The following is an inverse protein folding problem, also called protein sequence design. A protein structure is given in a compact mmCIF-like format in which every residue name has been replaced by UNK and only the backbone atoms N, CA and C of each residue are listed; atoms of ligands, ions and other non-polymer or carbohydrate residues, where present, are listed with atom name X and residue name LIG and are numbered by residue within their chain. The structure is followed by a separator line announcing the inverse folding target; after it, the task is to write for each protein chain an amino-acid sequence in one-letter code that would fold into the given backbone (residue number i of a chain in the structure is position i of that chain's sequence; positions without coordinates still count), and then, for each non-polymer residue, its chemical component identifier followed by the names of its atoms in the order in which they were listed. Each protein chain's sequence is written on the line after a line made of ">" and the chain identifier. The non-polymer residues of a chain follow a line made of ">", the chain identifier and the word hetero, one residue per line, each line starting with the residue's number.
data_IF_862102868052
#
_entry.id   IF_862102868052
#
_cell.length_a   1.000
_cell.length_b   1.000
_cell.length_c   1.000
_cell.angle_alpha   90.00
_cell.angle_beta   90.00
_cell.angle_gamma   90.00
#
_symmetry.space_group_name_H-M   'P 1'
#
loop_
_entity.id
_entity.type
_entity.pdbx_description
1 polymer ?
#
# COMPACT_ATOMS: atom_id res chain seq x y z
N UNK A 1 3.49 29.14 21.21
CA UNK A 1 3.48 28.11 20.22
C UNK A 1 1.80 28.58 19.67
N UNK A 2 0.76 28.47 20.14
CA UNK A 2 0.02 29.05 18.91
C UNK A 2 -0.17 30.45 18.20
N UNK A 3 0.63 31.24 18.84
CA UNK A 3 0.59 32.41 18.01
C UNK A 3 1.75 32.56 17.03
N UNK A 4 2.48 31.64 16.27
CA UNK A 4 3.17 31.39 15.41
C UNK A 4 2.39 30.36 14.47
N UNK A 5 1.54 29.99 14.29
CA UNK A 5 0.62 28.85 13.71
C UNK A 5 -0.41 29.70 13.23
N UNK A 6 -0.83 30.90 14.00
CA UNK A 6 -1.61 32.01 13.48
C UNK A 6 -1.17 33.00 12.50
N UNK A 7 0.15 33.43 12.53
CA UNK A 7 0.94 34.39 12.01
C UNK A 7 0.95 33.81 10.44
N UNK A 8 1.65 32.73 10.53
CA UNK A 8 1.72 31.44 9.46
C UNK A 8 0.20 31.26 8.50
N UNK A 9 -0.85 31.41 8.51
CA UNK A 9 -1.99 31.96 8.43
C UNK A 9 -2.39 33.12 7.37
N UNK A 10 -2.20 33.92 7.62
CA UNK A 10 -2.67 35.47 6.99
C UNK A 10 -1.46 36.06 6.82
N UNK A 11 -0.17 36.23 6.87
CA UNK A 11 0.90 36.52 6.21
C UNK A 11 1.57 35.77 5.02
N UNK A 12 0.97 36.61 4.07
CA UNK A 12 1.50 36.03 2.72
C UNK A 12 3.17 35.81 2.47
N UNK A 13 3.71 36.72 3.12
CA UNK A 13 5.40 36.96 2.96
C UNK A 13 5.73 36.06 3.54
N UNK A 14 5.48 35.59 5.26
CA UNK A 14 5.86 34.59 5.67
C UNK A 14 5.60 32.83 5.09
N UNK A 15 4.56 33.17 3.97
CA UNK A 15 3.95 31.86 3.74
C UNK A 15 5.02 31.69 2.38
N UNK A 16 5.26 32.41 1.48
CA UNK A 16 5.94 32.42 0.73
C UNK A 16 7.67 31.86 0.76
N UNK A 17 7.91 32.69 2.23
CA UNK A 17 9.51 32.37 2.62
C UNK A 17 10.00 31.07 3.33
N UNK A 18 8.45 30.56 3.98
CA UNK A 18 8.35 28.63 4.13
C UNK A 18 8.27 27.69 2.88
N UNK A 19 7.43 28.23 2.00
CA UNK A 19 7.78 27.70 0.44
C UNK A 19 8.70 27.62 0.09
N UNK A 20 9.44 28.64 -0.32
CA UNK A 20 10.95 29.02 -0.79
C UNK A 20 11.98 28.30 -0.20
N UNK A 21 11.92 28.13 1.25
CA UNK A 21 12.56 26.97 2.09
C UNK A 21 12.19 25.84 1.91
N UNK A 22 11.04 25.50 1.54
CA UNK A 22 10.60 23.98 1.17
C UNK A 22 11.18 23.33 -0.05
N UNK A 23 10.78 24.49 -0.98
CA UNK A 23 11.88 24.05 -2.24
C UNK A 23 12.80 24.25 -2.59
N UNK A 24 13.74 24.63 -1.58
CA UNK A 24 14.83 24.61 -1.65
C UNK A 24 15.95 23.81 -0.78
N UNK A 25 14.96 23.07 0.11
CA UNK A 25 14.94 21.85 0.98
C UNK A 25 14.54 20.13 -0.06
N UNK A 26 13.64 20.39 -0.82
CA UNK A 26 13.55 19.70 -1.35
C UNK A 26 14.58 19.44 -2.53
N UNK A 27 15.09 20.66 -3.29
CA UNK A 27 15.64 20.77 -4.44
C UNK A 27 17.10 19.99 -3.80
N UNK A 28 17.63 20.76 -2.58
CA UNK A 28 19.03 19.99 -2.17
C UNK A 28 18.68 18.80 -2.06
N UNK A 29 17.93 18.19 -1.43
CA UNK A 29 17.33 16.02 -1.17
C UNK A 29 17.47 15.60 -2.45
N UNK A 30 16.86 16.64 -3.62
CA UNK A 30 16.94 15.84 -5.00
C UNK A 30 18.13 15.85 -5.35
N UNK A 31 19.34 16.75 -5.04
CA UNK A 31 20.64 16.63 -5.79
C UNK A 31 21.48 15.89 -4.31
N UNK A 32 21.36 15.56 -3.80
CA UNK A 32 21.82 14.81 -2.59
C UNK A 32 21.19 12.96 -2.99
N UNK A 33 19.84 12.76 -3.47
CA UNK A 33 19.18 11.43 -3.84
C UNK A 33 19.87 11.24 -5.44
N UNK A 34 19.94 11.96 -6.52
CA UNK A 34 20.80 12.14 -7.37
C UNK A 34 22.33 11.94 -7.44
N UNK A 35 22.87 12.11 -6.51
CA UNK A 35 24.12 12.45 -6.39
C UNK A 35 24.81 10.50 -6.11
N UNK A 36 23.68 10.11 -5.05
CA UNK A 36 23.77 9.11 -4.60
C UNK A 36 23.56 8.08 -5.79
N UNK A 37 22.79 8.50 -6.56
CA UNK A 37 22.55 7.84 -8.18
C UNK A 37 23.82 7.31 -9.15
N UNK A 38 24.57 8.63 -9.03
CA UNK A 38 25.53 8.68 -9.84
C UNK A 38 26.77 7.85 -9.41
N UNK A 39 27.03 7.94 -8.41
CA UNK A 39 27.77 7.24 -7.31
C UNK A 39 27.93 5.76 -7.08
N UNK A 40 26.56 5.33 -7.04
CA UNK A 40 26.69 3.66 -7.42
C UNK A 40 26.64 3.15 -8.83
N UNK A 41 28.41 2.67 -9.11
CA UNK A 41 28.00 1.45 -9.95
C UNK A 41 27.41 0.77 -10.23
N UNK A 42 26.99 0.81 -10.98
CA UNK A 42 25.43 -0.37 -11.89
C UNK A 42 26.40 -1.80 -11.39
N UNK A 43 26.40 -2.70 -10.99
CA UNK A 43 27.00 -3.87 -10.65
C UNK A 43 26.45 -4.53 -12.33
N UNK A 44 27.52 -4.83 -13.18
CA UNK A 44 27.58 -5.74 -14.06
C UNK A 44 26.45 -6.76 -14.32
N UNK A 45 25.72 -6.66 -15.10
CA UNK A 45 24.72 -7.97 -15.30
C UNK A 45 25.07 -9.40 -15.05
N UNK A 46 25.46 -9.70 -13.85
CA UNK A 46 25.69 -11.15 -14.06
C UNK A 46 24.26 -12.10 -14.38
N UNK A 47 24.35 -12.48 -15.80
CA UNK A 47 23.02 -13.50 -16.04
C UNK A 47 22.86 -14.29 -15.19
N UNK A 48 21.76 -13.99 -14.58
CA UNK A 48 21.06 -14.99 -13.70
C UNK A 48 20.15 -15.86 -14.84
N UNK A 49 20.86 -17.10 -15.07
CA UNK A 49 19.89 -17.76 -16.34
C UNK A 49 18.59 -18.58 -15.22
N UNK A 50 17.23 -18.05 -15.46
CA UNK A 50 16.47 -18.33 -14.74
C UNK A 50 15.97 -20.19 -15.47
N UNK A 51 16.49 -21.59 -15.13
CA UNK A 51 16.43 -22.73 -15.68
C UNK A 51 14.38 -22.69 -15.53
N UNK A 52 14.36 -22.85 -16.94
CA UNK A 52 12.61 -23.16 -17.05
C UNK A 52 12.08 -24.13 -16.67
N UNK A 53 11.45 -23.99 -15.53
CA UNK A 53 10.61 -25.36 -15.47
C UNK A 53 10.57 -25.84 -13.72
N UNK A 54 10.14 -25.03 -12.83
CA UNK A 54 9.22 -25.90 -12.17
C UNK A 54 8.19 -24.88 -11.83
N UNK A 55 6.82 -25.29 -12.10
CA UNK A 55 5.93 -24.32 -11.12
C UNK A 55 5.64 -24.72 -9.71
N UNK A 56 5.18 -24.18 -8.76
CA UNK A 56 5.27 -23.84 -7.64
C UNK A 56 4.03 -24.95 -7.17
N UNK A 57 4.11 -26.48 -7.25
CA UNK A 57 3.05 -27.47 -6.65
C UNK A 57 2.89 -27.41 -5.17
N UNK A 58 1.70 -27.39 -4.73
CA UNK A 58 1.15 -26.25 -3.07
C UNK A 58 1.54 -28.19 -2.67
N UNK A 59 2.04 -28.67 -1.60
CA UNK A 59 1.71 -29.88 -1.31
C UNK A 59 1.33 -30.38 -0.54
N UNK A 60 0.34 -31.27 -1.37
CA UNK A 60 -0.93 -32.25 -0.25
C UNK A 60 -2.20 -32.09 -0.89
N UNK A 61 -2.37 -32.70 -2.34
CA UNK A 61 -4.09 -33.02 -2.44
C UNK A 61 -3.73 -34.37 -2.80
N UNK A 62 -4.10 -35.46 -2.27
CA UNK A 62 -3.94 -37.12 -3.01
C UNK A 62 -5.20 -36.87 -4.27
N UNK A 63 -4.72 -37.87 -4.88
CA UNK A 63 -5.12 -37.78 -6.17
C UNK A 63 -6.96 -37.82 -6.27
N UNK A 64 -7.42 -37.44 -7.45
CA UNK A 64 -8.69 -37.82 -7.92
C UNK A 64 -9.07 -37.43 -9.07
N UNK A 65 -9.31 -37.72 -10.22
CA UNK A 65 -9.63 -37.39 -11.88
C UNK A 65 -10.16 -36.45 -12.22
N UNK A 66 -9.80 -35.67 -13.19
CA UNK A 66 -10.40 -34.12 -13.79
C UNK A 66 -11.83 -34.15 -14.09
N UNK A 67 -12.28 -32.69 -13.76
CA UNK A 67 -13.80 -32.08 -14.36
C UNK A 67 -13.50 -30.25 -13.59
N UNK A 68 -13.37 -29.40 -14.47
CA UNK A 68 -13.60 -28.09 -14.52
C UNK A 68 -14.80 -28.29 -13.28
N UNK A 69 -13.79 -27.11 -12.28
CA UNK A 69 -14.94 -27.01 -10.94
C UNK A 69 -14.77 -25.81 -10.30
N UNK A 70 -15.14 -24.77 -11.18
CA UNK A 70 -14.83 -23.44 -10.89
C UNK A 70 -16.28 -22.34 -10.88
N UNK A 71 -17.58 -23.15 -11.01
CA UNK A 71 -18.91 -22.93 -10.89
C UNK A 71 -19.29 -23.00 -9.34
N UNK A 72 -18.61 -23.92 -8.15
CA UNK A 72 -19.66 -23.76 -6.95
C UNK A 72 -19.10 -23.35 -5.90
N UNK A 73 -18.94 -22.17 -5.60
CA UNK A 73 -18.53 -21.35 -4.97
C UNK A 73 -18.42 -20.21 -4.79
N UNK A 74 -20.28 -20.01 -4.40
CA UNK A 74 -21.13 -19.05 -3.94
C UNK A 74 -21.55 -19.09 -2.44
N UNK A 75 -21.12 -18.13 -1.50
CA UNK A 75 -22.26 -18.01 -0.26
C UNK A 75 -21.53 -18.13 1.02
N UNK A 76 -20.56 -18.14 1.02
CA UNK A 76 -19.78 -19.29 2.43
C UNK A 76 -18.57 -18.29 2.51
N UNK A 77 -19.19 -17.22 4.07
CA UNK A 77 -17.51 -16.94 4.96
C UNK A 77 -16.87 -17.94 5.37
N UNK A 78 -15.51 -18.32 4.96
CA UNK A 78 -14.88 -19.44 5.14
C UNK A 78 -13.88 -18.86 6.67
N UNK A 79 -13.55 -19.46 7.30
CA UNK A 79 -12.68 -19.15 8.20
C UNK A 79 -11.46 -20.04 8.28
N UNK A 80 -10.46 -19.90 7.72
CA UNK A 80 -9.26 -20.44 8.31
C UNK A 80 -8.54 -20.15 9.20
N UNK A 81 -8.32 -21.06 9.94
CA UNK A 81 -7.00 -20.84 10.69
C UNK A 81 -5.80 -21.11 10.42
N UNK A 82 -4.85 -19.70 10.11
CA UNK A 82 -3.67 -20.20 10.32
C UNK A 82 -2.68 -19.66 11.69
N UNK A 83 -1.91 -20.82 11.65
CA UNK A 83 -1.36 -20.90 13.03
C UNK A 83 -0.94 -19.40 13.86
N UNK A 84 -1.28 -18.31 13.26
CA UNK A 84 -1.25 -17.10 14.17
C UNK A 84 -2.10 -16.06 13.63
N UNK A 85 -3.06 -16.19 12.61
CA UNK A 85 -4.64 -15.36 11.99
C UNK A 85 -6.13 -16.31 11.64
N UNK A 86 -6.71 -15.19 12.00
CA UNK A 86 -7.72 -15.54 11.17
C UNK A 86 -8.06 -14.93 10.06
N UNK A 87 -8.34 -16.04 8.92
CA UNK A 87 -8.45 -15.33 7.48
C UNK A 87 -10.14 -15.93 7.36
N UNK A 88 -10.47 -14.57 6.95
CA UNK A 88 -12.09 -14.41 6.07
C UNK A 88 -12.10 -13.93 4.98
N UNK A 89 -13.14 -14.74 3.96
CA UNK A 89 -13.02 -14.10 2.55
C UNK A 89 -14.20 -13.60 2.66
N UNK A 90 -14.47 -11.68 2.35
CA UNK A 90 -15.34 -11.39 2.26
C UNK A 90 -15.65 -10.86 0.46
N UNK A 91 -16.94 -10.82 -0.04
CA UNK A 91 -17.55 -10.52 -1.91
C UNK A 91 -18.18 -9.31 -0.77
N UNK A 92 -17.62 -8.21 -2.11
CA UNK A 92 -18.74 -7.17 -2.09
C UNK A 92 -19.27 -6.88 -3.62
N UNK A 93 -20.20 -6.55 -3.49
CA UNK A 93 -21.57 -6.25 -4.92
C UNK A 93 -21.01 -4.67 -4.78
N UNK A 94 -20.09 -4.15 -6.06
CA UNK A 94 -20.08 -2.71 -6.25
C UNK A 94 -21.18 -2.19 -6.54
N UNK A 95 -21.89 -1.00 -6.35
CA UNK A 95 -22.97 -0.31 -6.16
C UNK A 95 -22.68 0.20 -7.63
N UNK A 96 -21.54 0.26 -8.60
CA UNK A 96 -21.31 1.13 -9.91
C UNK A 96 -21.48 -0.36 -10.64
N UNK A 97 -21.14 -1.23 -10.11
CA UNK A 97 -21.40 -2.38 -11.51
C UNK A 97 -22.08 -3.74 -10.60
N UNK A 98 -23.22 -3.32 -10.38
CA UNK A 98 -23.68 -4.43 -9.37
C UNK A 98 -23.76 -5.68 -9.98
N UNK A 99 -23.28 -6.04 -11.07
CA UNK A 99 -22.96 -7.83 -11.83
C UNK A 99 -21.44 -7.76 -11.27
N UNK A 100 -20.80 -7.43 -11.11
CA UNK A 100 -19.24 -7.41 -10.43
C UNK A 100 -19.26 -7.74 -8.95
N UNK A 101 -18.22 -8.47 -8.55
CA UNK A 101 -18.26 -8.63 -7.09
C UNK A 101 -16.36 -8.78 -7.02
N UNK A 102 -16.22 -7.56 -6.36
CA UNK A 102 -14.93 -7.71 -5.63
C UNK A 102 -14.73 -8.64 -4.45
N UNK A 103 -13.69 -9.37 -4.90
CA UNK A 103 -13.16 -10.18 -3.83
C UNK A 103 -11.87 -10.38 -2.91
N UNK A 104 -12.22 -9.67 -1.33
CA UNK A 104 -11.65 -9.42 -0.69
C UNK A 104 -10.93 -10.18 0.70
N UNK A 105 -10.05 -10.63 0.98
CA UNK A 105 -9.83 -11.43 2.15
C UNK A 105 -9.29 -10.44 3.52
N UNK A 106 -10.06 -10.72 4.47
CA UNK A 106 -9.28 -9.85 5.58
C UNK A 106 -8.61 -10.94 6.75
N UNK A 107 -7.76 -10.58 7.19
CA UNK A 107 -6.58 -11.39 8.00
C UNK A 107 -6.67 -10.24 9.12
N UNK A 108 -7.37 -11.61 10.95
CA UNK A 108 -7.41 -11.07 12.04
C UNK A 108 -6.44 -11.66 12.78
N UNK A 109 -5.96 -10.26 13.65
CA UNK A 109 -5.12 -11.06 15.12
C UNK A 109 -6.56 -12.43 15.45
N UNK A 110 -5.47 -13.68 15.98
CA UNK A 110 -5.89 -14.51 17.09
C UNK A 110 -6.74 -13.77 18.60
N UNK A 111 -7.87 -13.89 19.11
CA UNK A 111 -8.13 -13.17 19.90
C UNK A 111 -7.50 -13.57 21.04
N UNK A 112 -6.49 -12.57 21.77
CA UNK A 112 -5.93 -12.88 23.07
C UNK A 112 -6.69 -12.27 23.81
N UNK A 113 -6.68 -12.93 25.20
CA UNK A 113 -7.71 -13.08 26.36
C UNK A 113 -7.42 -11.96 27.11
N UNK A 114 -6.42 -10.17 26.83
CA UNK A 114 -6.49 -9.45 27.17
C UNK A 114 -6.20 -8.72 26.50
N UNK A 115 -6.72 -8.19 25.25
CA UNK A 115 -6.82 -7.13 24.59
C UNK A 115 -8.16 -6.84 23.57
N UNK A 116 -9.10 -5.92 24.06
CA UNK A 116 -10.13 -5.80 23.35
C UNK A 116 -9.88 -4.55 22.40
N UNK A 117 -9.22 -3.77 22.98
CA UNK A 117 -8.75 -2.65 21.82
C UNK A 117 -7.63 -2.32 20.49
N UNK A 118 -7.11 -3.13 20.33
CA UNK A 118 -6.22 -3.46 18.90
C UNK A 118 -7.01 -3.97 17.69
N UNK A 119 -8.00 -4.61 17.53
CA UNK A 119 -8.56 -5.05 16.42
C UNK A 119 -9.53 -4.19 15.87
N UNK A 120 -9.29 -2.98 16.34
CA UNK A 120 -10.00 -1.79 15.06
C UNK A 120 -9.10 -0.53 14.22
N UNK A 121 -8.06 -1.28 14.27
CA UNK A 121 -7.16 -1.20 12.86
C UNK A 121 -6.92 -1.99 11.96
N UNK A 122 -6.69 -1.45 10.71
CA UNK A 122 -6.23 -2.39 9.63
C UNK A 122 -5.22 -2.26 8.52
N UNK A 123 -4.00 -2.50 7.85
CA UNK A 123 -3.66 -1.98 6.86
C UNK A 123 -4.74 -2.91 5.42
N UNK A 124 -4.70 -1.84 4.68
CA UNK A 124 -5.59 -2.40 3.36
C UNK A 124 -4.47 -2.46 2.38
N UNK A 125 -4.54 -3.49 1.97
CA UNK A 125 -2.88 -4.12 0.94
C UNK A 125 -3.73 -3.78 -0.35
N UNK A 126 -3.69 -2.94 -1.57
CA UNK A 126 -4.29 -2.60 -2.78
C UNK A 126 -3.57 -3.09 -4.01
N UNK A 127 -4.00 -3.83 -4.98
CA UNK A 127 -3.14 -4.51 -6.03
C UNK A 127 -4.05 -4.36 -7.50
N UNK A 128 -3.22 -4.27 -8.70
CA UNK A 128 -4.20 -4.46 -10.02
C UNK A 128 -4.45 -6.11 -9.80
N UNK A 129 -5.66 -6.70 -10.42
CA UNK A 129 -5.74 -8.14 -10.46
C UNK A 129 -5.31 -8.47 -11.13
N UNK A 130 -4.04 -7.73 -12.35
CA UNK A 130 -3.47 -8.45 -13.48
C UNK A 130 -1.71 -8.33 -12.72
N UNK A 131 -1.51 -7.69 -12.08
CA UNK A 131 -0.18 -7.55 -11.47
C UNK A 131 -0.28 -8.32 -10.02
N UNK A 132 -1.07 -8.80 -9.35
CA UNK A 132 -0.94 -9.52 -8.33
C UNK A 132 -0.05 -11.03 -8.63
N UNK A 133 -0.40 -11.60 -9.97
CA UNK A 133 0.09 -12.73 -9.96
C UNK A 133 1.81 -12.97 -10.56
N UNK A 134 2.40 -11.72 -10.21
CA UNK A 134 4.12 -11.62 -10.86
C UNK A 134 4.33 -11.37 -9.03
N UNK A 135 4.47 -12.05 -8.63
CA UNK A 135 5.79 -11.98 -7.14
C UNK A 135 5.16 -11.34 -5.68
N UNK A 136 4.27 -10.49 -5.86
CA UNK A 136 4.23 -9.88 -4.44
C UNK A 136 3.54 -10.63 -3.17
N UNK A 137 2.63 -11.72 -3.49
CA UNK A 137 2.31 -13.00 -2.99
C UNK A 137 3.18 -13.22 -1.89
N UNK A 138 4.62 -13.76 -1.83
CA UNK A 138 5.18 -13.55 -0.35
C UNK A 138 5.67 -12.37 0.45
N UNK A 139 5.44 -11.19 -0.20
CA UNK A 139 5.86 -9.82 0.64
C UNK A 139 4.62 -9.78 1.26
N UNK A 140 3.20 -9.77 0.66
CA UNK A 140 1.85 -9.76 1.54
C UNK A 140 2.08 -10.60 2.35
N UNK A 141 2.11 -11.96 2.27
CA UNK A 141 2.54 -12.49 3.24
C UNK A 141 3.25 -12.01 4.81
N UNK A 142 4.30 -12.09 4.70
CA UNK A 142 5.08 -11.05 5.56
C UNK A 142 4.30 -10.13 6.19
N UNK A 143 4.03 -9.62 5.29
CA UNK A 143 3.30 -7.86 5.84
C UNK A 143 1.96 -8.54 7.01
N UNK A 144 1.43 -9.70 6.26
CA UNK A 144 0.37 -10.24 7.06
C UNK A 144 0.54 -11.03 8.57
N UNK A 145 1.80 -10.97 8.34
CA UNK A 145 2.55 -12.04 9.46
C UNK A 145 2.70 -10.95 10.34
N UNK A 146 3.48 -10.01 10.18
CA UNK A 146 3.96 -9.19 11.00
C UNK A 146 3.03 -8.19 11.45
N UNK A 147 2.18 -7.83 10.66
CA UNK A 147 0.66 -7.13 11.41
C UNK A 147 -0.42 -7.86 11.97
N UNK A 148 -0.35 -8.71 12.11
CA UNK A 148 -1.19 -9.95 13.25
C UNK A 148 -0.73 -10.11 14.18
N UNK A 149 0.44 -10.27 13.92
CA UNK A 149 1.55 -10.54 15.57
C UNK A 149 1.48 -9.20 16.44
N UNK A 150 1.56 -8.06 15.33
CA UNK A 150 1.07 -6.74 15.98
C UNK A 150 0.03 -6.61 16.58
N UNK A 151 -0.92 -7.48 16.58
CA UNK A 151 -2.62 -7.20 16.65
C UNK A 151 -3.18 -6.40 16.01
N UNK A 152 -2.49 -5.71 14.34
CA UNK A 152 -3.61 -5.17 13.66
C UNK A 152 -3.74 -6.12 12.59
N UNK A 153 -5.05 -5.87 12.24
CA UNK A 153 -5.41 -6.81 10.92
C UNK A 153 -5.15 -6.63 9.72
N UNK A 154 -5.13 -6.97 9.20
CA UNK A 154 -4.76 -6.92 7.16
C UNK A 154 -5.62 -6.87 6.03
N UNK A 155 -6.43 -6.21 5.32
CA UNK A 155 -7.05 -6.12 4.15
C UNK A 155 -6.70 -6.44 3.17
N UNK A 156 -6.81 -7.36 2.05
CA UNK A 156 -6.01 -7.35 1.31
C UNK A 156 -7.39 -7.53 -0.27
N UNK A 157 -6.83 -6.66 -1.20
CA UNK A 157 -7.94 -6.49 -2.42
C UNK A 157 -7.29 -6.58 -3.47
N UNK A 158 -8.18 -7.01 -4.65
CA UNK A 158 -7.82 -6.58 -5.78
C UNK A 158 -8.65 -6.12 -6.79
N UNK A 159 -8.33 -4.80 -7.24
CA UNK A 159 -9.24 -4.38 -8.08
C UNK A 159 -9.70 -4.77 -9.38
N UNK A 160 -11.06 -5.20 -9.62
CA UNK A 160 -12.06 -5.87 -10.64
C UNK A 160 -11.70 -4.76 -12.00
N UNK A 161 -11.82 -3.26 -11.56
CA UNK A 161 -11.89 -2.56 -12.66
C UNK A 161 -10.41 -2.12 -13.56
N UNK A 162 -10.33 -2.21 -14.73
CA UNK A 162 -9.10 -1.78 -15.30
C UNK A 162 -8.43 -0.43 -14.92
N UNK A 163 -7.81 -0.09 -14.40
CA UNK A 163 -6.85 1.06 -13.95
C UNK A 163 -7.61 2.63 -14.83
N UNK A 164 -7.31 2.39 -15.76
CA UNK A 164 -7.76 3.98 -16.59
C UNK A 164 -9.28 4.41 -16.48
N UNK A 165 -10.14 3.19 -15.32
CA UNK A 165 -11.16 4.27 -14.54
C UNK A 165 -10.89 4.34 -12.97
N UNK A 166 -9.92 5.05 -13.21
CA UNK A 166 -9.73 6.14 -11.74
C UNK A 166 -10.57 5.83 -10.92
N UNK A 167 -11.81 6.63 -11.12
CA UNK A 167 -12.68 6.75 -10.10
C UNK A 167 -13.62 5.40 -9.41
N UNK A 168 -13.44 4.74 -10.38
CA UNK A 168 -13.86 3.34 -10.22
C UNK A 168 -13.56 2.74 -8.83
N UNK A 169 -12.10 2.38 -9.32
CA UNK A 169 -11.17 2.22 -8.51
C UNK A 169 -11.06 2.63 -6.81
N UNK A 170 -10.94 4.45 -6.67
CA UNK A 170 -11.14 4.80 -5.59
C UNK A 170 -12.91 4.02 -5.24
N UNK A 171 -13.72 3.94 -5.59
CA UNK A 171 -15.41 3.52 -5.19
C UNK A 171 -14.78 2.35 -4.18
N UNK A 172 -14.19 1.46 -5.32
CA UNK A 172 -13.52 -0.04 -4.48
C UNK A 172 -13.22 0.04 -3.34
N UNK A 173 -11.98 0.37 -2.83
CA UNK A 173 -11.50 0.73 -1.89
C UNK A 173 -12.33 1.43 -1.05
N UNK A 174 -13.42 2.34 -1.55
CA UNK A 174 -13.88 3.15 -0.11
C UNK A 174 -14.88 2.19 0.31
N UNK A 175 -15.94 1.42 -0.82
CA UNK A 175 -16.85 0.42 -0.26
C UNK A 175 -15.97 -0.45 0.21
N UNK A 176 -14.82 -1.55 0.01
CA UNK A 176 -14.15 -2.30 1.29
C UNK A 176 -14.12 -1.14 2.09
N UNK A 177 -13.07 -0.23 2.59
CA UNK A 177 -12.88 0.81 3.60
C UNK A 177 -14.53 0.47 4.71
N UNK A 178 -15.49 0.73 4.04
CA UNK A 178 -17.08 0.68 4.70
C UNK A 178 -17.91 -0.75 5.04
N UNK A 179 -17.38 -1.31 3.83
CA UNK A 179 -17.89 -3.20 4.11
C UNK A 179 -17.20 -3.82 5.22
N UNK A 180 -15.44 -3.23 5.60
CA UNK A 180 -14.94 -3.79 6.31
C UNK A 180 -15.24 -3.25 8.13
N UNK A 181 -15.52 -2.00 8.27
CA UNK A 181 -15.59 -1.30 9.10
C UNK A 181 -17.34 -1.57 9.59
N UNK A 182 -18.31 -1.42 8.40
CA UNK A 182 -19.52 -2.30 9.27
C UNK A 182 -19.73 -3.49 9.76
N UNK A 183 -19.30 -4.59 9.50
CA UNK A 183 -19.13 -5.90 9.68
C UNK A 183 -18.00 -6.51 10.51
N UNK A 184 -16.91 -5.85 10.64
CA UNK A 184 -16.09 -6.10 11.88
C UNK A 184 -15.39 -4.98 12.56
N UNK A 185 -16.09 -3.86 12.56
CA UNK A 185 -15.55 -2.93 13.60
C UNK A 185 -14.21 -2.41 13.53
N UNK A 186 -13.41 -2.45 12.43
CA UNK A 186 -12.32 -1.46 11.70
C UNK A 186 -12.67 -0.03 11.64
N UNK A 187 -11.96 0.19 12.29
CA UNK A 187 -12.26 2.13 12.60
C UNK A 187 -11.14 2.68 11.68
N UNK A 188 -9.70 2.43 12.07
CA UNK A 188 -8.77 2.70 11.72
C UNK A 188 -7.90 2.13 10.58
N UNK A 189 -7.74 2.96 9.19
CA UNK A 189 -7.14 2.29 8.35
C UNK A 189 -5.57 2.73 7.56
N UNK A 190 -4.62 2.70 7.64
CA UNK A 190 -3.76 2.50 6.59
C UNK A 190 -4.00 1.91 5.06
N UNK A 191 -3.77 2.93 4.16
CA UNK A 191 -4.24 2.12 2.58
C UNK A 191 -2.49 2.08 2.06
N UNK A 192 -2.49 1.35 1.17
CA UNK A 192 -1.25 0.94 0.55
C UNK A 192 -1.32 0.52 -0.90
N UNK A 193 -0.88 0.99 -1.65
CA UNK A 193 -0.69 0.56 -3.33
C UNK A 193 0.32 0.18 -3.69
N UNK A 194 0.71 -1.05 -4.40
CA UNK A 194 1.33 -1.47 -5.13
C UNK A 194 1.27 -0.90 -7.01
N UNK A 195 2.34 -0.26 -7.25
CA UNK A 195 2.40 -0.29 -8.46
C UNK A 195 1.14 1.03 -9.07
N UNK A 196 0.94 0.72 -9.62
CA UNK A 196 -0.37 2.21 -10.24
C UNK A 196 -1.56 2.18 -9.18
N UNK A 197 -1.50 1.04 -8.16
CA UNK A 197 -1.99 1.42 -7.30
C UNK A 197 -1.97 2.03 -6.29
N UNK A 198 -0.46 2.57 -6.20
CA UNK A 198 -0.04 3.92 -5.40
C UNK A 198 -0.73 5.01 -5.71
N UNK A 199 -0.91 5.40 -6.96
CA UNK A 199 -1.46 6.51 -7.47
C UNK A 199 -3.00 6.55 -7.03
N UNK A 200 -3.93 5.78 -6.96
CA UNK A 200 -4.88 5.80 -6.27
C UNK A 200 -4.64 5.86 -5.25
N UNK A 201 -4.08 5.08 -4.06
CA UNK A 201 -4.22 5.45 -2.53
C UNK A 201 -3.96 7.22 -2.03
N UNK A 202 -2.75 7.10 -3.12
CA UNK A 202 -2.38 9.42 -2.76
C UNK A 202 -3.91 9.88 -3.67
N UNK A 203 -4.95 9.59 -4.20
CA UNK A 203 -5.96 10.22 -4.77
C UNK A 203 -7.29 10.00 -3.49
N UNK A 204 -7.09 8.73 -3.27
CA UNK A 204 -8.24 8.67 -2.27
C UNK A 204 -7.70 9.62 -0.84
N UNK A 205 -6.64 9.83 -0.44
CA UNK A 205 -6.08 10.53 0.46
C UNK A 205 -5.94 11.98 0.26
N UNK A 206 -5.59 12.16 -1.21
CA UNK A 206 -5.75 13.68 -1.11
C UNK A 206 -7.34 13.99 -1.13
N UNK A 207 -8.62 13.03 -2.06
CA UNK A 207 -10.01 13.66 -1.61
C UNK A 207 -10.63 13.77 -0.43
N UNK A 208 -9.89 13.10 0.74
CA UNK A 208 -10.67 13.07 1.94
C UNK A 208 -12.00 12.42 2.16
N UNK A 209 -12.29 11.85 0.99
CA UNK A 209 -13.55 11.27 1.31
C UNK A 209 -14.04 10.21 2.37
N UNK A 210 -12.67 9.59 3.21
CA UNK A 210 -12.68 8.83 3.94
C UNK A 210 -11.68 9.50 5.10
N UNK A 211 -12.45 9.62 6.71
CA UNK A 211 -11.97 10.01 7.79
C UNK A 211 -11.14 8.93 8.65
N UNK A 212 -11.83 7.72 7.73
CA UNK A 212 -10.95 5.96 8.58
C UNK A 212 -9.33 6.19 8.08
N UNK A 213 -8.94 7.01 7.40
CA UNK A 213 -7.24 6.68 6.71
C UNK A 213 -6.73 7.40 7.45
N UNK A 214 -5.85 6.66 8.38
CA UNK A 214 -4.58 7.22 9.06
C UNK A 214 -3.02 7.34 8.27
N UNK A 215 -3.07 6.80 7.17
CA UNK A 215 -1.73 6.98 6.51
C UNK A 215 -1.97 6.07 5.54
N UNK A 216 -0.69 6.27 4.60
CA UNK A 216 -0.81 5.87 2.87
C UNK A 216 0.71 4.99 2.84
N UNK A 217 0.56 4.01 2.25
CA UNK A 217 2.09 3.21 1.95
C UNK A 217 1.87 3.04 0.12
N UNK A 218 3.19 3.64 -0.28
CA UNK A 218 3.20 3.53 -1.87
C UNK A 218 4.00 1.95 -1.62
N UNK A 219 4.25 1.43 -2.69
CA UNK A 219 5.14 0.53 -3.30
C UNK A 219 5.38 0.45 -4.66
N UNK A 220 6.62 0.60 -5.20
CA UNK A 220 7.12 0.56 -6.60
C UNK A 220 6.22 1.51 -6.99
N UNK A 221 5.86 2.88 -6.48
CA UNK A 221 4.57 3.48 -7.38
C UNK A 221 5.15 4.02 -9.19
N UNK A 222 3.61 4.12 -9.77
CA UNK A 222 3.32 4.15 -10.60
C UNK A 222 2.55 5.51 -10.86
N UNK A 223 2.80 6.67 -12.30
CA UNK A 223 1.81 7.06 -12.40
C UNK A 223 1.78 7.66 -13.47
N UNK A 224 0.63 7.80 -14.58
CA UNK A 224 0.59 8.27 -15.50
C UNK A 224 0.61 9.78 -15.44
N UNK A 225 -0.31 10.75 -14.40
CA UNK A 225 -0.27 11.67 -13.99
C UNK A 225 0.73 12.49 -12.88
N UNK A 226 1.74 13.40 -13.46
CA UNK A 226 2.68 13.81 -12.06
C UNK A 226 2.14 14.26 -11.11
N UNK A 227 2.46 14.06 -9.98
CA UNK A 227 1.96 14.26 -8.21
C UNK A 227 2.67 15.17 -7.80
N UNK A 228 1.38 16.20 -8.09
CA UNK A 228 1.93 17.76 -7.95
C UNK A 228 1.80 18.05 -6.60
N UNK A 229 2.60 19.34 -6.14
CA UNK A 229 2.66 19.74 -4.85
C UNK A 229 1.35 19.89 -4.49
N UNK A 230 -0.05 20.53 -5.05
CA UNK A 230 -0.99 20.48 -4.40
C UNK A 230 -1.99 19.36 -3.88
N UNK A 231 -1.21 18.27 -4.80
CA UNK A 231 -2.22 16.68 -4.26
C UNK A 231 -1.53 16.61 -2.73
N UNK A 232 -0.25 16.75 -2.79
CA UNK A 232 0.70 16.50 -1.48
C UNK A 232 -0.16 17.26 -0.34
N UNK A 233 -0.06 18.77 -0.73
CA UNK A 233 -0.81 19.55 0.32
C UNK A 233 -2.31 19.30 1.25
N UNK A 234 -3.04 18.57 0.10
CA UNK A 234 -4.18 17.83 -0.06
C UNK A 234 -4.09 16.98 1.35
N UNK A 235 -3.37 16.13 1.10
CA UNK A 235 -2.66 14.81 1.90
C UNK A 235 -2.22 15.15 3.36
N UNK A 236 -1.39 16.27 3.36
CA UNK A 236 -1.27 16.76 4.44
C UNK A 236 -2.10 17.30 5.48
N UNK A 237 -2.17 16.87 6.84
CA UNK A 237 -1.22 16.23 7.68
C UNK A 237 -0.76 14.47 7.81
N UNK A 238 -1.65 13.63 6.80
CA UNK A 238 -1.50 12.64 6.66
C UNK A 238 -0.47 11.90 6.99
N UNK A 239 0.13 10.95 7.46
CA UNK A 239 1.46 10.21 7.09
C UNK A 239 1.64 9.46 5.88
N UNK A 240 2.79 9.63 5.21
CA UNK A 240 2.83 8.99 4.04
C UNK A 240 4.07 7.86 4.11
N UNK A 241 4.23 6.69 3.67
CA UNK A 241 5.83 5.78 3.53
C UNK A 241 5.19 5.28 2.07
N UNK A 242 6.96 5.89 1.64
CA UNK A 242 7.02 5.20 0.02
C UNK A 242 8.32 4.47 0.22
N UNK A 243 7.84 3.41 -0.62
CA UNK A 243 8.98 2.17 -0.73
C UNK A 243 9.12 2.18 -2.25
N UNK A 244 10.42 2.45 -2.31
CA UNK A 244 10.77 1.75 -4.07
C UNK A 244 12.02 1.28 -4.37
N UNK A 245 12.05 0.25 -4.91
CA UNK A 245 13.86 -0.27 -5.28
C UNK A 245 14.47 0.12 -6.33
N UNK A 246 15.31 0.01 -5.79
CA UNK A 246 16.87 0.58 -6.80
C UNK A 246 17.07 -0.01 -8.09
N UNK A 247 16.22 -1.78 -7.96
CA UNK A 247 16.31 -2.12 -8.96
C UNK A 247 14.73 -2.51 -9.85
N UNK A 248 13.84 -1.45 -9.15
CA UNK A 248 12.51 -1.56 -10.40
C UNK A 248 13.06 -1.55 -11.45
N UNK A 249 12.74 -1.56 -12.52
CA UNK A 249 12.83 -1.66 -14.26
C UNK A 249 11.53 -1.43 -14.84
N UNK A 250 10.27 -1.42 -13.66
CA UNK A 250 9.03 -1.28 -14.56
C UNK A 250 8.86 0.03 -14.10
N UNK A 251 9.09 0.54 -13.09
CA UNK A 251 8.41 1.94 -12.29
C UNK A 251 9.73 2.97 -12.26
N UNK A 252 9.39 4.28 -12.75
CA UNK A 252 10.54 4.64 -12.82
C UNK A 252 10.82 5.51 -11.15
N UNK A 253 12.33 5.05 -10.38
CA UNK A 253 12.08 5.50 -9.05
C UNK A 253 12.35 7.48 -8.88
N UNK A 254 12.55 8.07 -9.80
CA UNK A 254 12.21 9.36 -9.83
C UNK A 254 10.93 9.84 -9.73
N UNK A 255 9.97 8.98 -9.72
CA UNK A 255 8.27 9.10 -9.16
C UNK A 255 8.15 9.42 -8.03
N UNK A 256 8.93 8.59 -7.60
CA UNK A 256 9.01 8.37 -5.64
C UNK A 256 9.87 9.49 -5.28
N UNK A 257 10.82 10.07 -6.24
CA UNK A 257 11.61 10.85 -5.40
C UNK A 257 10.91 11.92 -5.33
N UNK A 258 10.22 12.71 -6.39
CA UNK A 258 9.65 13.40 -6.40
C UNK A 258 8.44 13.93 -5.99
N UNK A 259 7.50 12.58 -5.92
CA UNK A 259 6.62 12.27 -4.81
C UNK A 259 7.11 12.70 -3.11
N UNK A 260 8.22 12.10 -2.64
CA UNK A 260 8.78 12.73 -1.33
C UNK A 260 9.47 13.86 -1.61
N UNK A 261 9.51 14.43 -2.46
CA UNK A 261 10.06 16.42 -2.25
C UNK A 261 9.09 17.35 -2.39
N UNK A 262 7.64 16.38 -3.24
CA UNK A 262 6.40 17.15 -3.03
C UNK A 262 5.52 17.36 -1.47
N UNK A 263 6.24 15.97 -1.04
CA UNK A 263 5.04 15.82 0.21
C UNK A 263 5.40 16.68 1.40
N UNK A 264 4.47 16.65 2.44
CA UNK A 264 4.94 17.55 3.62
C UNK A 264 5.02 16.54 5.09
N UNK A 265 5.64 16.96 5.94
CA UNK A 265 5.91 15.93 6.46
C UNK A 265 4.44 15.72 7.43
N UNK A 266 3.72 14.37 8.35
CA UNK A 266 4.74 13.45 8.55
C UNK A 266 4.98 12.65 7.36
N UNK A 267 6.16 12.67 6.77
CA UNK A 267 6.33 11.60 5.22
C UNK A 267 7.68 10.97 5.36
N UNK A 268 7.65 9.74 5.14
CA UNK A 268 9.23 8.63 5.52
C UNK A 268 9.27 8.26 3.76
N UNK A 269 10.58 8.16 3.40
CA UNK A 269 11.01 7.16 1.81
C UNK A 269 11.83 6.14 2.24
N UNK A 270 11.41 4.49 1.82
CA UNK A 270 13.18 4.34 2.06
C UNK A 270 13.01 3.22 0.58
N UNK A 271 14.47 3.41 0.12
CA UNK A 271 14.96 3.18 -1.76
C UNK A 271 15.53 1.79 -1.24
N UNK A 272 15.40 0.94 -1.08
CA UNK A 272 16.01 -0.50 -0.63
C UNK A 272 17.04 -0.87 -2.15
N UNK A 273 18.39 -1.69 -2.14
CA UNK A 273 18.87 -1.47 -3.04
C UNK A 273 18.54 -2.63 -4.08
N UNK A 274 18.12 -3.54 -3.53
CA UNK A 274 18.36 -5.16 -3.95
C UNK A 274 16.87 -5.65 -4.72
N UNK A 275 15.92 -4.53 -4.30
CA UNK A 275 14.42 -4.75 -4.52
C UNK A 275 13.87 -4.61 -5.78
N UNK A 276 13.53 -5.53 -6.26
CA UNK A 276 12.84 -4.73 -7.93
C UNK A 276 11.76 -4.76 -7.89
N UNK A 277 10.77 -4.40 -8.81
CA UNK A 277 8.86 -4.38 -9.25
C UNK A 277 8.27 -5.02 -7.89
N UNK A 278 8.69 -6.15 -7.83
CA UNK A 278 8.06 -7.38 -8.00
C UNK A 278 7.82 -7.90 -6.68
N UNK A 279 9.02 -7.19 -5.91
CA UNK A 279 9.66 -6.88 -4.51
C UNK A 279 10.12 -8.79 -3.91
N UNK A 280 10.64 -9.36 -4.93
CA UNK A 280 10.97 -10.75 -4.73
C UNK A 280 12.07 -10.70 -3.51
N UNK A 281 13.25 -10.08 -3.86
CA UNK A 281 13.88 -9.73 -2.36
C UNK A 281 13.49 -8.30 -1.87
N UNK A 282 13.10 -8.67 -0.68
CA UNK A 282 11.94 -7.98 0.02
C UNK A 282 12.95 -6.88 1.28
N UNK A 283 14.26 -7.23 1.35
CA UNK A 283 14.58 -6.52 2.47
C UNK A 283 14.28 -6.08 3.66
N UNK A 284 14.39 -5.31 4.43
CA UNK A 284 13.52 -4.59 5.38
C UNK A 284 12.13 -3.90 4.91
N UNK A 285 11.38 -4.19 4.01
CA UNK A 285 10.27 -3.52 3.29
C UNK A 285 9.23 -4.04 4.57
N UNK A 286 9.14 -5.28 4.76
CA UNK A 286 8.04 -5.57 5.61
C UNK A 286 7.77 -5.29 7.30
N UNK A 287 9.36 -4.95 7.65
CA UNK A 287 9.81 -4.29 8.89
C UNK A 287 9.36 -2.71 9.08
N UNK A 288 9.95 -2.07 7.76
CA UNK A 288 9.22 -0.46 7.94
C UNK A 288 7.68 -0.63 7.33
N UNK A 289 6.96 -1.09 6.66
CA UNK A 289 5.42 -1.16 6.65
C UNK A 289 4.59 -1.54 8.05
N UNK A 290 5.13 -2.42 8.62
CA UNK A 290 4.38 -2.62 10.14
C UNK A 290 4.68 -1.81 11.17
N UNK A 291 6.02 -1.12 11.35
CA UNK A 291 6.45 -0.08 12.03
C UNK A 291 6.04 1.22 11.95
N UNK A 292 5.31 1.45 10.24
CA UNK A 292 4.65 2.42 9.99
C UNK A 292 3.42 2.82 10.48
N UNK A 293 2.76 1.40 10.34
CA UNK A 293 1.27 1.09 10.60
C UNK A 293 1.18 1.32 12.42
N UNK A 294 2.04 0.94 12.93
CA UNK A 294 1.89 0.76 14.54
C UNK A 294 2.09 2.54 14.63
N UNK A 295 2.63 3.04 14.38
CA UNK A 295 3.04 4.76 14.78
C UNK A 295 1.73 5.42 14.12
N UNK A 296 1.27 5.01 13.00
CA UNK A 296 0.27 5.87 12.17
C UNK A 296 -1.10 5.66 13.31
N UNK A 297 -1.31 4.69 13.78
CA UNK A 297 -2.28 4.03 14.90
C UNK A 297 -2.51 4.68 15.86
N UNK A 298 -1.05 4.86 16.94
CA UNK A 298 -0.89 4.96 18.01
C UNK A 298 -1.11 6.77 18.50
#
# INVERSE_FOLDING_TARGET
>A
MRSLVWNLRHNPVLRKRAMQTDEQQCENQRIQLENLHTSIKKPEPTAVRYDNGDLYKPSGIIGGNGVDADSNWFGKTRIISLNSMIEKHILITLPHSPLVTLSVVLYQPLPTTTTNSTQKSALLLTSYKYEYQRGLIPLYKDIMNGLTAAGISCVQMRFTSKPENLEYCIQDILEVIEKVKRDYGIEKFVIAGWSFAGAIVLRIAASKRSRLIYGCVTLGIQSTEPISMETMRKISPLPILIIHGYRDNQADIRISKELYCNALAPKGIYLPFSVDHQFIVKENTTKKIVNFCKNAFD
#
